data_IF_057405722211
#
_entry.id   IF_057405722211
#
_cell.length_a   1.000
_cell.length_b   1.000
_cell.length_c   1.000
_cell.angle_alpha   90.00
_cell.angle_beta   90.00
_cell.angle_gamma   90.00
#
_symmetry.space_group_name_H-M   'P 1'
#
loop_
_entity.id
_entity.type
_entity.pdbx_description
1 polymer ?
#
# COMPACT_ATOMS: atom_id res chain seq x y z
N UNK A 1 -28.61 -1.91 -11.85
CA UNK A 1 -28.07 -0.68 -12.48
C UNK A 1 -27.25 0.15 -11.57
N UNK A 2 -27.53 0.39 -10.27
CA UNK A 2 -26.80 1.02 -9.52
C UNK A 2 -25.96 0.00 -8.46
N UNK A 3 -25.70 -1.49 -8.61
CA UNK A 3 -24.10 -2.08 -8.23
C UNK A 3 -22.87 -1.88 -8.86
N UNK A 4 -23.06 -2.21 -10.82
CA UNK A 4 -21.97 -2.25 -11.45
C UNK A 4 -21.25 -0.78 -11.82
N UNK A 5 -22.14 0.57 -11.54
CA UNK A 5 -21.21 1.53 -11.09
C UNK A 5 -20.49 1.71 -9.97
N UNK A 6 -20.98 0.55 -9.05
CA UNK A 6 -19.99 1.37 -7.44
C UNK A 6 -18.72 0.44 -7.98
N UNK A 7 -18.14 -0.82 -8.20
CA UNK A 7 -17.68 -0.95 -8.63
C UNK A 7 -16.52 -0.43 -9.42
N UNK A 8 -17.07 0.15 -10.30
CA UNK A 8 -15.89 0.79 -11.30
C UNK A 8 -15.71 2.54 -10.29
N UNK A 9 -16.07 3.22 -9.43
CA UNK A 9 -15.64 3.97 -8.74
C UNK A 9 -14.84 3.64 -7.14
N UNK A 10 -14.91 1.99 -6.94
CA UNK A 10 -14.38 1.94 -5.60
C UNK A 10 -13.47 1.17 -6.04
N UNK A 11 -12.97 0.51 -7.27
CA UNK A 11 -11.89 -0.20 -7.41
C UNK A 11 -10.52 1.64 -7.10
N UNK A 12 -10.87 2.02 -8.16
CA UNK A 12 -9.36 3.47 -8.69
C UNK A 12 -9.53 3.75 -7.13
N UNK A 13 -10.77 4.44 -6.40
CA UNK A 13 -10.36 4.81 -4.87
C UNK A 13 -10.25 3.93 -3.79
N UNK A 14 -9.94 2.94 -3.98
CA UNK A 14 -9.06 1.80 -3.08
C UNK A 14 -7.54 1.88 -3.60
N UNK A 15 -7.07 1.93 -4.51
CA UNK A 15 -5.89 2.16 -4.83
C UNK A 15 -5.30 3.50 -4.19
N UNK A 16 -6.12 4.58 -4.56
CA UNK A 16 -5.41 6.10 -4.45
C UNK A 16 -5.68 6.14 -3.01
N UNK A 17 -6.33 5.59 -2.07
CA UNK A 17 -6.23 5.41 -0.85
C UNK A 17 -4.90 4.41 -0.34
N UNK A 18 -4.49 3.68 -0.97
CA UNK A 18 -3.25 2.65 0.06
C UNK A 18 -2.56 3.46 -0.53
N UNK A 19 -1.91 4.02 -1.91
CA UNK A 19 -0.88 4.74 -2.63
C UNK A 19 -1.21 6.37 -1.85
N UNK A 20 -1.50 6.71 -0.92
CA UNK A 20 -1.90 8.07 -0.39
C UNK A 20 -1.26 7.75 0.99
N UNK A 21 -1.67 6.54 1.68
CA UNK A 21 -0.84 6.37 2.90
C UNK A 21 0.76 5.46 2.52
N UNK A 22 1.12 5.37 1.61
CA UNK A 22 2.53 5.37 1.31
C UNK A 22 3.13 6.51 0.69
N UNK A 23 2.76 7.52 0.47
CA UNK A 23 2.90 8.80 -0.17
C UNK A 23 3.64 9.49 1.41
N UNK A 24 2.72 9.53 2.33
CA UNK A 24 2.38 10.22 3.42
C UNK A 24 3.47 9.11 4.22
N UNK A 25 3.18 8.00 4.38
CA UNK A 25 4.65 7.42 5.08
C UNK A 25 6.00 7.28 4.76
N UNK A 26 5.92 7.53 3.28
CA UNK A 26 7.49 8.07 2.71
C UNK A 26 7.96 9.26 3.03
N UNK A 27 7.19 10.20 2.67
CA UNK A 27 7.06 11.76 2.90
C UNK A 27 8.03 11.86 4.51
N UNK A 28 7.24 11.10 5.48
CA UNK A 28 7.71 11.00 6.83
C UNK A 28 9.27 10.70 6.93
N UNK A 29 9.39 9.73 6.59
CA UNK A 29 10.68 8.58 6.72
C UNK A 29 12.02 9.01 5.91
N UNK A 30 11.46 9.79 4.27
CA UNK A 30 12.67 10.22 3.80
C UNK A 30 13.70 11.15 3.99
N UNK A 31 13.46 11.66 5.13
CA UNK A 31 14.25 12.91 5.69
C UNK A 31 14.92 12.03 7.02
N UNK A 32 14.29 11.20 7.49
CA UNK A 32 15.37 9.85 8.31
C UNK A 32 16.10 9.25 7.64
N UNK A 33 15.27 8.53 6.57
CA UNK A 33 16.73 7.68 5.72
C UNK A 33 18.26 8.49 4.85
N UNK A 34 18.38 9.80 5.01
CA UNK A 34 19.44 10.00 4.18
C UNK A 34 20.39 10.38 5.67
N UNK A 35 20.07 10.52 7.11
CA UNK A 35 20.97 10.23 7.91
C UNK A 35 22.03 9.19 8.39
N UNK A 36 21.79 8.01 7.96
CA UNK A 36 22.41 6.90 8.91
C UNK A 36 22.40 6.13 7.17
N UNK A 37 21.75 5.82 6.50
CA UNK A 37 21.39 4.83 5.50
C UNK A 37 22.48 5.25 4.59
N UNK A 38 23.11 6.70 3.63
CA UNK A 38 24.02 7.14 2.98
C UNK A 38 25.62 6.82 3.59
N UNK A 39 25.90 6.36 5.36
CA UNK A 39 26.82 6.08 5.97
C UNK A 39 27.00 4.58 5.79
N UNK A 40 26.33 3.65 5.56
CA UNK A 40 26.40 2.45 5.60
C UNK A 40 27.57 1.97 4.19
N UNK A 41 28.28 0.84 4.62
CA UNK A 41 29.12 0.18 4.09
C UNK A 41 28.07 -1.01 3.11
N UNK A 42 27.93 -0.76 2.01
CA UNK A 42 26.72 -1.64 1.16
C UNK A 42 27.59 -2.42 0.40
N UNK A 43 26.98 -3.67 0.45
CA UNK A 43 27.60 -5.17 -0.68
C UNK A 43 26.86 -4.38 -1.65
N UNK A 44 28.28 -5.11 -3.03
CA UNK A 44 28.11 -4.47 -4.47
C UNK A 44 26.37 -4.95 -4.98
N UNK A 45 25.86 -5.74 -4.38
CA UNK A 45 24.40 -6.33 -4.86
C UNK A 45 22.84 -5.38 -4.63
N UNK A 46 23.21 -4.59 -3.52
CA UNK A 46 22.28 -3.58 -3.29
C UNK A 46 21.49 -2.70 -4.31
N UNK A 47 20.46 -3.17 -4.36
CA UNK A 47 20.00 -2.04 -5.90
C UNK A 47 19.97 -0.55 -5.47
N UNK A 48 20.15 0.31 -6.36
CA UNK A 48 19.99 1.85 -6.56
C UNK A 48 18.51 2.09 -5.43
N UNK A 49 19.27 3.21 -4.68
CA UNK A 49 18.14 3.79 -3.74
C UNK A 49 16.55 4.09 -4.72
N UNK A 50 16.95 4.54 -6.02
CA UNK A 50 15.27 4.75 -7.14
C UNK A 50 14.66 3.45 -7.24
N UNK A 51 15.15 2.41 -7.16
CA UNK A 51 14.32 1.20 -7.46
C UNK A 51 13.37 0.96 -6.21
N UNK A 52 13.96 1.60 -4.84
CA UNK A 52 12.52 1.59 -3.77
C UNK A 52 11.21 1.90 -4.06
N UNK A 53 11.31 3.44 -5.14
CA UNK A 53 9.64 3.60 -4.97
C UNK A 53 9.24 3.07 -6.31
N UNK A 54 9.60 2.51 -6.88
CA UNK A 54 8.49 1.30 -8.16
C UNK A 54 8.29 0.60 -7.31
N UNK A 55 8.97 -0.22 -6.46
CA UNK A 55 9.02 -1.09 -5.48
C UNK A 55 7.98 -0.87 -4.53
N UNK A 56 7.47 0.16 -3.89
CA UNK A 56 7.12 0.65 -2.91
C UNK A 56 5.21 1.10 -3.28
N UNK A 57 5.61 1.82 -4.73
CA UNK A 57 4.23 1.83 -5.65
C UNK A 57 3.49 0.02 -5.86
N UNK A 58 4.32 -0.32 -6.17
CA UNK A 58 3.63 -1.76 -6.46
C UNK A 58 3.46 -2.48 -5.58
N UNK A 59 3.92 -2.18 -4.67
CA UNK A 59 2.76 -3.03 -2.94
C UNK A 59 2.16 -2.40 -2.63
N UNK A 60 1.94 -1.06 -2.60
CA UNK A 60 0.52 -0.22 -2.33
C UNK A 60 -0.55 -0.49 -3.77
N UNK A 61 -0.37 -0.69 -5.04
CA UNK A 61 -1.44 -0.67 -5.91
C UNK A 61 -1.34 -2.08 -5.52
N UNK A 62 -1.02 -3.41 -5.23
CA UNK A 62 -1.00 -4.35 -5.30
C UNK A 62 -2.44 -4.45 -3.13
N UNK A 63 -1.98 -3.82 -2.33
CA UNK A 63 -2.70 -3.39 -1.81
C UNK A 63 -4.22 -2.77 -1.77
N UNK A 64 -3.82 -2.07 -3.00
CA UNK A 64 -5.20 -1.33 -3.27
C UNK A 64 -6.11 -2.53 -4.11
N UNK A 65 -5.94 -3.18 -4.51
CA UNK A 65 -6.35 -4.47 -5.07
C UNK A 65 -6.96 -4.97 -4.28
N UNK A 66 -6.31 -5.47 -3.14
CA UNK A 66 -6.63 -6.45 -1.91
C UNK A 66 -7.69 -5.91 -0.86
N UNK A 67 -7.64 -4.26 -1.01
CA UNK A 67 -8.56 -3.44 -0.28
C UNK A 67 -10.40 -3.45 -0.66
N UNK A 68 -9.82 -3.09 -2.38
CA UNK A 68 -11.23 -3.53 -3.39
C UNK A 68 -11.71 -4.65 -3.23
N UNK A 69 -11.28 -5.80 -3.20
CA UNK A 69 -12.01 -7.13 -2.94
C UNK A 69 -12.44 -7.45 -1.78
N UNK A 70 -11.18 -6.63 -0.71
CA UNK A 70 -12.27 -6.95 0.89
C UNK A 70 -13.21 -6.39 1.30
N UNK A 71 -13.76 -4.88 0.79
CA UNK A 71 -14.34 -4.26 0.72
C UNK A 71 -16.26 -4.76 -0.26
N UNK A 72 -15.67 -5.23 -1.42
CA UNK A 72 -16.79 -5.74 -2.16
C UNK A 72 -16.83 -6.76 -2.18
N UNK A 73 -16.09 -7.88 -1.23
CA UNK A 73 -17.10 -9.26 -0.66
C UNK A 73 -17.85 -8.74 0.40
N UNK A 74 -18.56 -10.22 0.00
CA UNK A 74 -20.04 -10.45 0.91
C UNK A 74 -19.45 -11.05 2.55
N UNK A 75 -20.09 -10.19 3.46
CA UNK A 75 -19.48 -10.44 4.51
C UNK A 75 -20.04 -11.57 4.88
N UNK A 76 -18.53 -12.22 5.05
CA UNK A 76 -18.42 -13.41 5.86
C UNK A 76 -17.07 -13.43 6.94
N UNK A 77 -17.20 -13.97 8.10
CA UNK A 77 -16.43 -14.33 9.15
C UNK A 77 -14.96 -14.34 8.94
N UNK A 78 -14.37 -14.71 7.88
CA UNK A 78 -13.59 -15.18 7.57
C UNK A 78 -12.88 -13.17 6.62
N UNK A 79 -13.72 -12.48 6.42
CA UNK A 79 -13.68 -10.98 5.80
C UNK A 79 -13.65 -10.20 6.39
N UNK A 80 -14.21 -10.24 7.63
CA UNK A 80 -14.56 -9.55 8.50
C UNK A 80 -12.93 -9.47 9.64
N UNK A 81 -12.76 -10.66 9.26
CA UNK A 81 -11.48 -10.97 10.36
C UNK A 81 -10.27 -10.11 9.21
N UNK A 82 -10.45 -10.59 8.09
CA UNK A 82 -9.51 -10.50 6.97
C UNK A 82 -9.35 -8.71 6.75
N UNK A 83 -10.37 -8.02 6.70
CA UNK A 83 -10.46 -6.79 6.99
C UNK A 83 -9.84 -6.19 8.18
N UNK A 84 -10.24 -6.88 9.19
CA UNK A 84 -9.49 -6.35 10.81
C UNK A 84 -8.08 -6.45 10.52
N UNK A 85 -7.35 -7.65 9.78
CA UNK A 85 -6.18 -8.09 9.85
C UNK A 85 -5.38 -6.53 8.78
N UNK A 86 -5.71 -6.57 8.07
CA UNK A 86 -5.29 -5.50 6.91
C UNK A 86 -5.74 -3.97 7.84
N UNK A 87 -6.27 -3.56 8.47
CA UNK A 87 -6.35 -2.33 8.74
C UNK A 87 -5.47 -2.27 10.04
N UNK A 88 -5.48 -3.06 10.52
CA UNK A 88 -4.29 -3.64 11.85
C UNK A 88 -2.57 -3.50 11.37
N UNK A 89 -2.73 -3.86 9.92
CA UNK A 89 -1.53 -3.76 9.60
C UNK A 89 -0.73 -2.64 8.95
N UNK A 90 -1.87 -1.48 8.83
CA UNK A 90 -1.69 -0.22 8.41
C UNK A 90 -1.49 0.92 10.16
N UNK A 91 -2.21 0.61 11.28
CA UNK A 91 -2.03 0.82 12.18
C UNK A 91 -0.29 0.92 12.77
#
# INVERSE_FOLDING_TARGET
MLHRFQHYLLFPLSICVTLSVGLIAGFFTASNIQTWYHGLTRPSLTPPNWVFAPTWTILYMLLGVVLYKLITAHKTANIIQARKLFFFSFC
#
